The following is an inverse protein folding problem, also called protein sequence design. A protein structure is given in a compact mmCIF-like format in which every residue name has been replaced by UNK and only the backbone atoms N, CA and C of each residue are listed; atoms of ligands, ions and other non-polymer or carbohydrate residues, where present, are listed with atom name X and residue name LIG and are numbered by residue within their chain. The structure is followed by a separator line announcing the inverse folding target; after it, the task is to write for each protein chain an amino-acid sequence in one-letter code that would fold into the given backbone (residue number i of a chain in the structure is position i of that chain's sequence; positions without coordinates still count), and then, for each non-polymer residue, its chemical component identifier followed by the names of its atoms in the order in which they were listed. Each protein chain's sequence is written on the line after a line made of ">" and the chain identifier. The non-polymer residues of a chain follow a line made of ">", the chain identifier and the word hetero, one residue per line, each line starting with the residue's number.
data_IF_060103665345
#
_entry.id   IF_060103665345
#
_cell.length_a   1.000
_cell.length_b   1.000
_cell.length_c   1.000
_cell.angle_alpha   90.00
_cell.angle_beta   90.00
_cell.angle_gamma   90.00
#
_symmetry.space_group_name_H-M   'P 1'
#
loop_
_entity.id
_entity.type
_entity.pdbx_description
1 polymer ?
#
# COMPACT_ATOMS: atom_id res chain seq x y z
N UNK A 1 -43.52 -49.11 -19.15
CA UNK A 1 -44.86 -49.50 -19.72
C UNK A 1 -45.95 -48.57 -18.66
N UNK A 2 -46.32 -47.71 -19.20
CA UNK A 2 -47.03 -47.07 -18.57
C UNK A 2 -47.84 -45.41 -19.54
N UNK A 3 -48.59 -45.61 -20.85
CA UNK A 3 -49.11 -44.68 -21.39
C UNK A 3 -50.26 -43.97 -20.45
N UNK A 4 -49.93 -42.85 -20.15
CA UNK A 4 -51.48 -41.98 -20.11
C UNK A 4 -51.13 -40.49 -20.77
N UNK A 5 -51.96 -40.10 -21.76
CA UNK A 5 -52.96 -39.07 -22.05
C UNK A 5 -53.07 -37.79 -22.50
N UNK A 6 -52.55 -37.48 -23.50
CA UNK A 6 -52.76 -36.20 -24.13
C UNK A 6 -54.14 -35.63 -23.67
N UNK A 7 -53.54 -34.43 -23.27
CA UNK A 7 -55.38 -33.60 -22.98
C UNK A 7 -54.62 -32.06 -24.16
N UNK A 8 -55.54 -32.32 -25.12
CA UNK A 8 -55.69 -31.27 -26.16
C UNK A 8 -56.21 -30.13 -25.75
N UNK A 9 -55.12 -29.20 -25.47
CA UNK A 9 -55.41 -27.70 -25.31
C UNK A 9 -56.34 -27.38 -26.16
N UNK A 10 -57.66 -26.77 -26.34
CA UNK A 10 -58.27 -25.71 -26.77
C UNK A 10 -57.72 -24.33 -27.12
N UNK A 11 -57.25 -24.26 -28.23
CA UNK A 11 -57.37 -22.82 -28.65
C UNK A 11 -58.44 -22.31 -28.83
N UNK A 12 -58.87 -21.75 -27.42
CA UNK A 12 -59.92 -20.03 -27.18
C UNK A 12 -59.01 -19.21 -27.95
N UNK A 13 -58.90 -18.74 -28.87
CA UNK A 13 -58.70 -17.71 -29.58
C UNK A 13 -59.48 -16.47 -28.71
N UNK A 14 -59.08 -15.65 -27.62
CA UNK A 14 -59.86 -14.61 -27.34
C UNK A 14 -59.73 -13.19 -28.42
N UNK A 15 -60.96 -13.43 -29.38
CA UNK A 15 -60.85 -12.21 -30.55
C UNK A 15 -60.23 -11.32 -30.10
N UNK A 16 -59.10 -11.07 -31.04
CA UNK A 16 -58.38 -9.56 -30.74
C UNK A 16 -59.18 -8.61 -31.24
N UNK A 17 -59.49 -7.69 -29.84
CA UNK A 17 -60.04 -6.21 -29.36
C UNK A 17 -59.52 -5.32 -30.87
N UNK A 18 -59.42 -5.24 -31.83
CA UNK A 18 -59.16 -4.01 -32.20
C UNK A 18 -58.75 -3.26 -31.62
N UNK A 19 -57.58 -3.37 -31.22
CA UNK A 19 -56.89 -1.89 -30.27
C UNK A 19 -57.01 -0.52 -31.43
N UNK A 20 -58.01 0.23 -30.76
CA UNK A 20 -58.33 1.27 -31.55
C UNK A 20 -56.66 2.04 -31.96
N UNK A 21 -56.19 1.94 -33.12
CA UNK A 21 -54.71 2.41 -33.35
C UNK A 21 -55.15 3.99 -32.93
N UNK A 22 -54.47 4.59 -31.22
CA UNK A 22 -54.34 6.01 -31.05
C UNK A 22 -53.14 6.83 -32.14
N UNK A 23 -54.22 7.09 -32.89
CA UNK A 23 -53.48 8.44 -33.93
C UNK A 23 -52.58 9.58 -32.74
N UNK A 24 -51.39 8.51 -33.00
CA UNK A 24 -49.79 9.01 -32.13
C UNK A 24 -50.38 10.54 -32.64
N UNK A 25 -50.64 11.12 -32.15
CA UNK A 25 -50.47 13.23 -32.49
C UNK A 25 -49.09 13.42 -32.66
N UNK A 26 -48.85 14.30 -33.75
CA UNK A 26 -47.24 14.56 -34.17
C UNK A 26 -46.57 15.29 -33.42
N UNK A 27 -47.05 16.05 -32.32
CA UNK A 27 -46.63 16.54 -31.04
C UNK A 27 -45.51 15.50 -30.28
N UNK A 28 -46.19 14.08 -29.83
CA UNK A 28 -45.64 13.56 -29.50
C UNK A 28 -44.38 12.91 -29.93
N UNK A 29 -44.40 12.66 -31.23
CA UNK A 29 -42.36 12.35 -31.70
C UNK A 29 -42.35 13.35 -31.95
N UNK A 30 -42.52 14.92 -32.06
CA UNK A 30 -41.92 16.00 -31.99
C UNK A 30 -41.01 15.75 -30.37
N UNK A 31 -41.89 15.66 -29.17
CA UNK A 31 -41.40 15.70 -28.12
C UNK A 31 -40.19 14.60 -27.91
N UNK A 32 -40.52 13.80 -28.24
CA UNK A 32 -39.77 12.24 -28.12
C UNK A 32 -38.71 12.72 -29.45
N UNK A 33 -38.33 12.92 -30.24
CA UNK A 33 -37.11 13.64 -31.06
C UNK A 33 -36.45 14.57 -30.18
N UNK A 34 -36.94 15.76 -29.60
CA UNK A 34 -36.28 16.77 -29.03
C UNK A 34 -35.74 16.22 -27.63
N UNK A 35 -35.98 15.43 -26.93
CA UNK A 35 -35.66 14.18 -25.69
C UNK A 35 -34.66 13.69 -25.66
N UNK A 36 -34.57 12.64 -26.83
CA UNK A 36 -33.78 12.34 -27.57
C UNK A 36 -32.13 13.16 -28.14
N UNK A 37 -32.14 14.32 -28.61
CA UNK A 37 -31.35 14.82 -29.21
C UNK A 37 -30.73 15.48 -28.20
N UNK A 38 -31.49 16.20 -26.67
CA UNK A 38 -31.00 16.71 -25.38
C UNK A 38 -30.41 15.66 -24.63
N UNK A 39 -31.04 14.07 -24.63
CA UNK A 39 -30.04 12.98 -24.10
C UNK A 39 -28.69 13.25 -25.30
N UNK A 40 -28.49 12.74 -26.21
CA UNK A 40 -27.46 13.14 -26.94
C UNK A 40 -26.56 13.94 -26.46
N UNK A 41 -26.84 15.32 -26.78
CA UNK A 41 -25.92 16.23 -26.16
C UNK A 41 -25.35 16.05 -25.03
N UNK A 42 -26.29 15.89 -24.21
CA UNK A 42 -25.61 15.51 -22.32
C UNK A 42 -24.51 14.31 -22.56
N UNK A 43 -25.10 13.49 -23.02
CA UNK A 43 -23.99 12.42 -23.03
C UNK A 43 -22.64 12.40 -23.79
N UNK A 44 -22.91 13.10 -25.04
CA UNK A 44 -21.90 13.97 -25.44
C UNK A 44 -20.87 14.92 -24.48
N UNK A 45 -21.55 15.60 -24.14
CA UNK A 45 -20.86 16.50 -22.51
C UNK A 45 -20.29 15.91 -21.89
N UNK A 46 -21.03 14.60 -21.38
CA UNK A 46 -20.46 13.88 -20.20
C UNK A 46 -18.87 12.70 -20.84
N UNK A 47 -19.37 12.81 -21.49
CA UNK A 47 -17.86 11.88 -22.55
C UNK A 47 -16.61 12.93 -22.57
N UNK A 48 -16.99 13.99 -22.90
CA UNK A 48 -15.64 15.15 -23.07
C UNK A 48 -15.28 15.27 -21.73
N UNK A 49 -16.26 15.49 -20.39
CA UNK A 49 -15.92 15.87 -19.77
C UNK A 49 -14.79 14.17 -18.72
N UNK A 50 -15.48 13.45 -19.23
CA UNK A 50 -14.89 12.16 -18.37
C UNK A 50 -13.45 12.05 -19.20
N UNK A 51 -13.62 11.96 -20.46
CA UNK A 51 -12.24 12.06 -21.15
C UNK A 51 -11.26 13.10 -20.96
N UNK A 52 -11.75 14.74 -20.63
CA UNK A 52 -10.87 14.95 -20.07
C UNK A 52 -10.25 15.11 -18.44
N UNK A 53 -11.49 14.68 -17.79
CA UNK A 53 -10.89 14.11 -16.06
C UNK A 53 -10.10 12.73 -15.80
N UNK A 54 -10.70 12.02 -16.70
CA UNK A 54 -10.22 10.95 -16.10
C UNK A 54 -8.65 10.55 -16.13
N UNK A 55 -7.89 11.29 -16.91
CA UNK A 55 -5.68 10.83 -17.48
C UNK A 55 -6.04 11.70 -16.15
N UNK A 56 -6.33 12.50 -15.47
CA UNK A 56 -5.56 13.51 -14.51
C UNK A 56 -5.78 12.59 -13.15
N UNK A 57 -6.57 11.76 -13.06
CA UNK A 57 -7.42 10.90 -12.01
C UNK A 57 -6.47 9.97 -11.98
N UNK A 58 -6.45 8.96 -13.23
CA UNK A 58 -5.80 8.07 -13.30
C UNK A 58 -3.99 7.91 -13.06
N UNK A 59 -3.79 9.20 -13.72
CA UNK A 59 -2.38 9.42 -13.66
C UNK A 59 -2.15 10.54 -12.89
N UNK A 60 -1.71 10.48 -11.81
CA UNK A 60 -1.80 11.81 -11.15
C UNK A 60 -0.33 12.33 -11.06
N UNK A 61 0.61 11.99 -11.85
CA UNK A 61 1.67 12.00 -11.24
C UNK A 61 2.02 12.40 -13.11
N UNK A 62 1.26 12.07 -14.38
CA UNK A 62 1.58 12.36 -15.43
C UNK A 62 2.36 14.23 -16.18
N UNK A 63 2.39 14.90 -15.04
CA UNK A 63 3.44 16.42 -14.89
C UNK A 63 5.03 15.51 -14.97
N UNK A 64 5.11 14.56 -14.73
CA UNK A 64 6.44 14.01 -14.25
C UNK A 64 6.99 13.07 -15.86
N UNK A 65 6.09 12.72 -16.29
CA UNK A 65 6.24 11.59 -17.00
C UNK A 65 7.01 12.14 -18.34
N UNK A 66 8.17 11.47 -19.09
CA UNK A 66 8.99 12.10 -20.08
C UNK A 66 7.76 11.45 -21.48
N UNK A 67 7.73 12.36 -22.71
CA UNK A 67 7.09 11.97 -23.77
C UNK A 67 7.61 11.02 -24.43
N UNK A 68 8.83 10.07 -24.14
CA UNK A 68 9.51 9.58 -24.89
C UNK A 68 9.11 8.19 -24.41
N UNK A 69 9.67 6.79 -25.25
CA UNK A 69 9.93 5.82 -25.03
C UNK A 69 11.31 5.53 -24.40
N UNK A 70 12.22 5.12 -23.85
CA UNK A 70 13.32 4.01 -23.36
C UNK A 70 14.14 4.45 -24.32
N UNK A 71 13.51 3.67 -25.48
CA UNK A 71 14.15 3.26 -26.83
C UNK A 71 15.05 4.98 -27.35
N UNK A 72 13.94 6.07 -27.18
CA UNK A 72 14.19 7.20 -27.78
C UNK A 72 14.78 7.97 -27.51
N UNK A 73 15.10 7.57 -26.04
CA UNK A 73 16.40 8.52 -24.82
C UNK A 73 17.51 8.35 -25.16
N UNK A 74 18.06 9.65 -26.58
CA UNK A 74 19.23 9.56 -26.82
C UNK A 74 20.33 10.25 -25.41
N UNK A 75 20.11 10.60 -24.18
CA UNK A 75 20.98 10.77 -23.32
C UNK A 75 20.11 10.54 -21.78
N UNK A 76 20.44 9.45 -21.44
CA UNK A 76 19.75 8.91 -20.03
C UNK A 76 20.17 9.67 -19.11
N UNK A 77 20.38 10.48 -19.14
CA UNK A 77 20.70 11.34 -17.78
C UNK A 77 20.09 12.30 -17.68
N UNK A 78 19.34 12.29 -18.69
CA UNK A 78 17.80 13.72 -18.45
C UNK A 78 16.87 12.90 -18.52
N UNK A 79 16.54 11.76 -17.96
CA UNK A 79 15.32 10.85 -17.32
C UNK A 79 15.45 9.78 -16.61
N UNK A 80 14.48 9.71 -15.42
CA UNK A 80 14.62 9.00 -14.40
C UNK A 80 13.81 7.53 -15.04
N UNK A 81 14.17 6.01 -14.56
CA UNK A 81 13.66 4.73 -15.13
C UNK A 81 13.41 4.42 -13.96
N UNK A 82 12.64 2.98 -13.53
CA UNK A 82 12.66 2.43 -12.41
C UNK A 82 13.70 1.50 -12.03
N UNK A 83 13.78 1.00 -10.97
CA UNK A 83 14.58 0.30 -10.94
C UNK A 83 14.68 -0.93 -11.31
N UNK A 84 13.72 -1.59 -11.17
CA UNK A 84 13.16 -3.22 -11.83
C UNK A 84 12.39 -2.59 -13.10
N UNK A 85 13.00 -3.44 -14.25
CA UNK A 85 11.73 -2.98 -15.76
C UNK A 85 10.89 -4.19 -15.71
N UNK A 86 10.28 -4.47 -16.90
CA UNK A 86 8.90 -5.53 -17.29
C UNK A 86 9.69 -6.90 -17.01
N UNK A 87 10.91 -6.50 -17.42
CA UNK A 87 11.52 -8.38 -18.02
C UNK A 87 12.57 -8.17 -16.88
N UNK A 88 13.08 -7.63 -15.85
CA UNK A 88 14.04 -7.97 -15.06
C UNK A 88 13.47 -8.96 -13.75
N UNK A 89 14.11 -10.22 -13.49
CA UNK A 89 14.37 -10.66 -12.46
C UNK A 89 14.62 -9.78 -11.37
N UNK A 90 14.01 -10.01 -9.90
CA UNK A 90 14.31 -9.48 -9.02
C UNK A 90 13.44 -10.99 -7.88
N UNK A 91 14.74 -10.69 -6.15
CA UNK A 91 14.19 -11.69 -5.41
C UNK A 91 13.60 -10.39 -4.35
N UNK A 92 12.92 -10.78 -3.60
CA UNK A 92 12.30 -10.52 -2.22
C UNK A 92 12.44 -10.80 -1.22
N UNK A 93 13.79 -10.48 -0.25
CA UNK A 93 14.33 -10.67 1.02
C UNK A 93 13.21 -10.28 2.39
N UNK A 94 13.14 -11.09 2.75
CA UNK A 94 12.41 -10.43 3.98
C UNK A 94 12.88 -10.90 5.50
N UNK A 95 12.89 -9.82 6.53
CA UNK A 95 13.41 -10.41 8.02
C UNK A 95 12.57 -10.12 8.59
N UNK A 96 12.41 -10.96 9.96
CA UNK A 96 11.10 -10.65 10.74
C UNK A 96 11.68 -9.95 12.12
N UNK A 97 11.61 -8.93 12.63
CA UNK A 97 12.17 -8.61 13.58
C UNK A 97 11.24 -8.43 14.87
N UNK A 98 11.81 -9.00 16.25
CA UNK A 98 11.22 -9.14 17.47
C UNK A 98 11.74 -7.77 18.56
N UNK A 99 10.88 -7.32 19.18
CA UNK A 99 11.25 -6.60 20.42
C UNK A 99 12.68 -7.51 21.61
N UNK A 100 13.51 -6.84 21.65
CA UNK A 100 14.59 -7.73 22.82
C UNK A 100 14.25 -6.81 24.35
N UNK A 101 14.11 -7.07 25.32
CA UNK A 101 14.01 -6.67 26.77
C UNK A 101 15.67 -7.00 27.05
N UNK A 102 16.67 -6.91 26.18
CA UNK A 102 18.28 -6.15 26.92
C UNK A 102 18.16 -4.90 27.38
N UNK A 103 18.76 -5.08 28.60
CA UNK A 103 19.04 -3.78 29.43
C UNK A 103 19.75 -3.03 29.19
N UNK A 104 20.73 -3.29 27.84
CA UNK A 104 21.78 -2.55 27.38
C UNK A 104 21.38 -1.31 26.45
N UNK A 105 19.73 -1.93 26.28
CA UNK A 105 18.80 -0.55 25.34
C UNK A 105 18.81 0.28 26.29
N UNK A 106 18.12 -0.19 27.61
CA UNK A 106 17.09 0.57 28.66
C UNK A 106 17.77 1.89 28.71
N UNK A 107 19.11 1.97 28.55
CA UNK A 107 20.09 3.42 29.18
C UNK A 107 20.88 4.16 27.75
N UNK A 108 20.01 3.79 26.67
CA UNK A 108 20.21 4.51 25.17
C UNK A 108 18.88 5.00 25.06
N UNK A 109 17.57 4.41 25.31
CA UNK A 109 16.38 4.84 25.01
C UNK A 109 15.91 5.86 25.52
N UNK A 110 16.45 6.52 26.18
CA UNK A 110 16.27 7.90 27.54
C UNK A 110 16.03 8.79 26.31
N UNK A 111 16.94 8.77 25.05
CA UNK A 111 16.56 9.85 24.06
C UNK A 111 15.30 9.82 22.93
N UNK A 112 14.69 8.58 22.70
CA UNK A 112 13.86 8.10 21.89
C UNK A 112 13.00 6.40 22.52
N UNK A 113 11.91 7.04 23.14
CA UNK A 113 11.10 6.33 23.67
C UNK A 113 10.12 4.75 22.97
N UNK A 114 10.41 5.23 21.49
CA UNK A 114 9.89 4.48 20.57
C UNK A 114 10.87 3.51 20.27
N UNK A 115 12.05 3.64 19.90
CA UNK A 115 13.02 2.29 19.65
C UNK A 115 13.60 1.80 20.67
N UNK A 116 12.59 0.45 21.21
CA UNK A 116 12.92 -0.83 22.04
C UNK A 116 14.13 -1.50 21.12
N UNK A 117 15.10 -1.79 21.52
CA UNK A 117 16.04 -2.66 21.17
C UNK A 117 15.35 -3.51 20.38
N UNK A 118 15.78 -3.66 18.92
CA UNK A 118 15.35 -5.37 17.86
C UNK A 118 16.05 -6.27 18.24
N UNK A 119 15.79 -7.67 17.96
CA UNK A 119 16.51 -8.35 17.24
C UNK A 119 15.61 -9.19 16.19
N UNK A 120 16.61 -9.70 15.16
CA UNK A 120 15.52 -10.48 13.86
C UNK A 120 15.40 -12.23 14.35
N UNK A 121 14.84 -13.06 14.19
CA UNK A 121 14.62 -14.00 14.13
C UNK A 121 14.10 -15.02 12.83
N UNK A 122 14.36 -13.85 11.57
CA UNK A 122 14.44 -14.68 10.37
C UNK A 122 15.12 -13.47 9.34
N UNK A 123 16.10 -13.87 8.81
CA UNK A 123 16.29 -13.03 7.35
C UNK A 123 16.45 -14.16 6.50
N UNK A 124 15.86 -14.59 5.14
CA UNK A 124 15.95 -15.15 3.80
C UNK A 124 15.38 -14.41 2.60
N UNK A 125 15.54 -14.93 1.49
CA UNK A 125 15.47 -14.55 0.28
C UNK A 125 13.65 -15.28 0.41
N UNK A 126 12.39 -14.96 0.03
CA UNK A 126 11.18 -15.41 -0.05
C UNK A 126 10.60 -15.97 -1.09
N UNK A 127 10.90 -15.18 -1.88
CA UNK A 127 11.01 -15.32 -3.50
C UNK A 127 12.17 -14.78 -4.38
N UNK A 128 12.57 -16.01 -5.28
CA UNK A 128 13.66 -15.93 -5.78
C UNK A 128 13.23 -15.78 -7.29
N UNK A 129 13.95 -15.11 -8.16
CA UNK A 129 14.11 -14.21 -9.18
C UNK A 129 12.35 -14.34 -10.56
N UNK A 130 11.85 -13.56 -9.59
CA UNK A 130 10.25 -13.51 -9.67
C UNK A 130 9.97 -12.39 -10.63
N UNK A 131 9.18 -12.07 -11.65
CA UNK A 131 9.18 -10.68 -12.22
C UNK A 131 7.74 -9.90 -11.96
N UNK A 132 7.56 -8.94 -12.91
CA UNK A 132 6.29 -7.67 -12.79
C UNK A 132 5.43 -8.94 -13.56
N UNK A 133 5.66 -9.67 -14.02
CA UNK A 133 4.62 -10.41 -14.49
C UNK A 133 3.70 -11.90 -13.43
N UNK A 134 4.95 -12.09 -12.45
CA UNK A 134 4.19 -13.44 -11.27
C UNK A 134 3.38 -12.79 -10.63
N UNK A 135 2.07 -13.46 -10.80
CA UNK A 135 1.04 -13.12 -9.80
C UNK A 135 0.43 -13.99 -8.68
N UNK A 136 0.00 -13.39 -7.60
CA UNK A 136 -0.58 -14.57 -6.84
C UNK A 136 0.54 -15.88 -6.21
N UNK A 137 1.54 -15.26 -6.11
CA UNK A 137 2.76 -16.38 -5.82
C UNK A 137 2.82 -16.45 -4.20
N UNK A 138 2.78 -17.73 -3.95
CA UNK A 138 2.55 -17.57 -2.05
C UNK A 138 3.92 -18.29 -1.86
N UNK A 139 4.24 -18.27 -0.34
CA UNK A 139 5.41 -18.84 0.32
C UNK A 139 4.92 -18.73 1.57
N UNK A 140 5.42 -19.96 2.39
CA UNK A 140 5.23 -20.06 3.88
C UNK A 140 6.44 -19.98 4.56
N UNK A 141 6.73 -19.52 5.79
CA UNK A 141 7.75 -19.20 6.29
C UNK A 141 7.23 -19.94 8.00
N UNK A 142 8.35 -20.99 8.35
CA UNK A 142 7.90 -21.08 9.81
C UNK A 142 8.52 -20.29 10.83
N UNK A 143 7.71 -19.49 11.28
CA UNK A 143 8.52 -18.43 12.71
C UNK A 143 8.06 -19.23 13.80
N UNK A 144 9.30 -18.83 15.17
CA UNK A 144 9.30 -19.23 16.00
C UNK A 144 9.17 -17.73 16.73
N UNK A 145 8.54 -17.57 17.42
CA UNK A 145 8.51 -16.25 18.37
C UNK A 145 8.49 -16.40 19.85
N UNK A 146 9.58 -15.69 20.28
CA UNK A 146 9.63 -15.70 21.85
C UNK A 146 8.58 -15.25 22.36
N UNK A 147 8.05 -15.91 23.27
CA UNK A 147 6.89 -15.19 24.15
C UNK A 147 7.22 -14.64 25.27
N UNK A 148 8.45 -15.46 25.66
CA UNK A 148 9.10 -14.78 26.92
C UNK A 148 9.22 -12.96 26.98
N UNK A 149 9.22 -12.68 25.76
CA UNK A 149 9.59 -11.09 25.23
C UNK A 149 8.50 -10.74 25.79
N UNK A 150 7.67 -10.88 25.29
CA UNK A 150 5.97 -10.18 25.16
C UNK A 150 5.31 -10.59 26.32
N UNK A 151 5.85 -11.37 27.11
CA UNK A 151 4.80 -11.66 28.54
C UNK A 151 5.33 -10.63 29.44
N UNK A 152 6.54 -10.27 29.26
CA UNK A 152 6.75 -9.63 30.62
C UNK A 152 7.13 -8.17 30.23
N UNK A 153 6.68 -7.49 28.76
CA UNK A 153 6.72 -6.15 28.34
C UNK A 153 5.64 -5.90 28.65
N UNK A 154 5.92 -4.27 29.91
CA UNK A 154 4.93 -3.83 30.45
C UNK A 154 3.39 -2.92 29.32
N UNK A 155 3.67 -2.65 27.95
CA UNK A 155 3.68 -2.30 26.84
C UNK A 155 3.71 -2.92 25.60
N UNK A 156 2.99 -3.28 24.95
CA UNK A 156 2.89 -3.81 23.46
C UNK A 156 2.61 -2.95 21.93
N UNK A 157 3.11 -3.28 21.21
CA UNK A 157 3.24 -2.03 20.15
C UNK A 157 2.92 -2.88 18.75
N UNK A 158 2.10 -2.20 17.93
CA UNK A 158 2.47 -3.02 16.32
C UNK A 158 4.00 -3.41 15.68
N UNK A 159 4.54 -2.88 16.40
CA UNK A 159 5.75 -2.63 15.90
C UNK A 159 7.01 -3.97 16.19
N UNK A 160 6.43 -4.29 17.47
CA UNK A 160 7.08 -5.12 18.48
C UNK A 160 7.36 -6.72 18.10
N UNK A 161 6.74 -7.12 16.60
CA UNK A 161 7.24 -8.01 16.26
C UNK A 161 6.45 -7.18 14.42
N UNK A 162 7.89 -6.95 13.82
CA UNK A 162 7.59 -6.19 12.46
C UNK A 162 8.11 -8.00 11.28
N UNK A 163 7.89 -7.49 9.75
CA UNK A 163 8.48 -7.89 8.91
C UNK A 163 8.86 -6.83 8.04
N UNK A 164 10.28 -6.56 7.60
CA UNK A 164 10.78 -5.91 6.47
C UNK A 164 10.86 -6.55 5.28
N UNK A 165 10.42 -6.24 4.12
CA UNK A 165 10.47 -6.52 2.92
C UNK A 165 11.41 -5.84 1.75
N UNK A 166 12.32 -6.34 1.23
CA UNK A 166 13.50 -5.62 0.06
C UNK A 166 13.63 -6.60 -0.81
N UNK A 167 13.50 -5.34 -1.82
CA UNK A 167 13.04 -6.39 -3.13
C UNK A 167 15.02 -6.08 -3.97
N UNK A 168 15.72 -7.09 -4.39
CA UNK A 168 16.46 -6.96 -5.08
C UNK A 168 16.79 -7.25 -6.62
N UNK A 169 16.93 -6.41 -7.34
CA UNK A 169 17.55 -7.22 -8.92
C UNK A 169 18.02 -7.80 -8.88
N UNK A 170 18.07 -8.99 -9.50
CA UNK A 170 19.30 -9.50 -9.76
C UNK A 170 20.20 -9.07 -11.06
N UNK A 171 21.14 -9.46 -11.11
CA UNK A 171 22.25 -9.24 -12.24
C UNK A 171 22.09 -9.90 -13.25
N UNK A 172 22.19 -8.87 -14.48
CA UNK A 172 22.71 -7.80 -14.57
C UNK A 172 21.80 -6.50 -13.68
N UNK A 173 22.05 -5.65 -12.94
CA UNK A 173 21.40 -5.04 -12.38
C UNK A 173 21.32 -3.36 -13.05
N UNK A 174 20.98 -2.54 -13.08
CA UNK A 174 20.84 -0.66 -12.85
C UNK A 174 21.68 -0.36 -11.09
N UNK A 175 21.66 -1.35 -10.29
CA UNK A 175 22.18 -1.20 -9.06
C UNK A 175 23.75 -1.66 -9.09
N UNK A 176 23.95 -2.56 -10.29
CA UNK A 176 25.51 -2.98 -10.66
C UNK A 176 26.49 -1.86 -10.83
N UNK A 177 26.05 -0.38 -11.37
CA UNK A 177 26.55 0.60 -11.78
C UNK A 177 26.44 1.58 -11.11
N UNK A 178 26.00 1.35 -9.69
CA UNK A 178 25.86 2.99 -9.24
C UNK A 178 26.31 3.68 -8.55
N UNK A 179 26.75 5.04 -8.12
CA UNK A 179 27.65 5.66 -7.87
C UNK A 179 27.25 6.36 -6.84
N UNK A 180 26.06 6.48 -6.74
CA UNK A 180 25.17 7.83 -5.37
C UNK A 180 23.78 7.05 -5.72
N UNK A 181 22.84 7.63 -4.62
CA UNK A 181 21.83 7.30 -4.32
C UNK A 181 21.23 8.42 -3.38
N UNK A 182 19.44 8.89 -3.12
CA UNK A 182 19.63 9.74 -2.59
C UNK A 182 17.52 9.29 -2.41
N UNK A 183 17.89 9.50 -1.09
CA UNK A 183 16.20 9.05 -0.31
C UNK A 183 15.03 9.71 -0.19
N UNK A 184 13.87 10.03 -0.30
CA UNK A 184 13.01 11.24 -0.07
C UNK A 184 12.45 11.20 1.32
N UNK A 185 13.22 9.73 2.04
CA UNK A 185 13.44 10.11 3.72
C UNK A 185 14.30 11.16 4.05
N UNK A 186 13.62 12.24 4.82
CA UNK A 186 14.37 13.36 5.67
C UNK A 186 15.36 12.75 6.35
N UNK A 187 16.61 13.11 6.55
CA UNK A 187 17.70 12.49 7.80
C UNK A 187 17.20 12.89 8.88
N UNK A 188 15.89 13.83 9.57
CA UNK A 188 15.43 13.75 10.66
C UNK A 188 14.76 12.45 11.15
N UNK A 189 14.00 11.87 9.97
CA UNK A 189 12.99 10.74 10.34
C UNK A 189 13.99 9.29 10.02
N UNK A 190 13.70 9.17 11.52
CA UNK A 190 14.39 7.76 12.18
C UNK A 190 13.72 6.65 11.12
N UNK A 191 14.25 5.96 10.83
CA UNK A 191 13.27 4.75 9.86
C UNK A 191 13.74 2.94 11.16
N UNK A 192 12.79 2.61 11.01
CA UNK A 192 13.17 1.06 11.85
C UNK A 192 14.25 0.67 10.72
N UNK A 193 14.87 -0.46 11.18
CA UNK A 193 15.85 -0.97 10.34
C UNK A 193 15.21 -2.38 10.05
N UNK A 194 15.87 -2.49 8.59
CA UNK A 194 15.39 -3.20 7.60
C UNK A 194 16.26 -4.41 7.18
N UNK A 195 17.43 -4.42 7.51
CA UNK A 195 18.22 -5.78 7.46
C UNK A 195 19.57 -5.78 8.50
N UNK A 196 19.87 -7.32 9.13
CA UNK A 196 20.46 -7.72 9.99
C UNK A 196 22.21 -6.62 9.81
N UNK A 197 22.64 -7.34 8.62
CA UNK A 197 24.01 -6.34 8.45
C UNK A 197 24.15 -4.84 8.82
N UNK A 198 22.83 -4.07 8.95
CA UNK A 198 23.23 -2.65 9.43
C UNK A 198 22.71 -2.75 10.47
N UNK A 199 22.31 -3.66 11.08
CA UNK A 199 21.74 -3.52 12.65
C UNK A 199 23.53 -3.85 13.45
N UNK A 200 23.81 -4.55 12.50
CA UNK A 200 25.07 -5.16 13.21
C UNK A 200 25.68 -4.62 13.42
N UNK A 201 26.35 -3.30 11.92
CA UNK A 201 27.06 -2.35 12.33
C UNK A 201 27.13 -0.87 13.58
N UNK A 202 25.56 -0.69 13.38
CA UNK A 202 25.32 0.35 13.95
C UNK A 202 25.40 -0.20 15.47
N UNK A 203 25.24 -1.34 16.00
CA UNK A 203 25.88 -2.11 17.25
C UNK A 203 27.27 -2.16 17.28
N UNK A 204 27.70 -2.03 16.31
CA UNK A 204 29.24 -1.78 16.82
C UNK A 204 29.82 -0.39 16.87
N UNK A 205 29.06 0.64 16.80
CA UNK A 205 28.88 1.98 16.73
C UNK A 205 30.07 2.70 15.64
N UNK A 206 29.07 1.90 13.93
CA UNK A 206 29.82 1.93 13.24
C UNK A 206 28.67 2.90 12.22
N UNK A 207 28.06 4.56 12.41
CA UNK A 207 27.69 5.26 11.83
C UNK A 207 28.17 5.90 10.55
N UNK A 208 29.24 5.50 10.04
CA UNK A 208 29.68 5.89 8.86
C UNK A 208 28.70 5.78 7.37
N UNK A 209 29.39 6.78 6.80
CA UNK A 209 28.74 6.39 4.97
C UNK A 209 29.04 5.56 4.21
N UNK A 210 28.04 5.08 3.72
CA UNK A 210 28.47 3.06 3.04
C UNK A 210 29.98 3.73 2.28
N UNK A 211 30.87 3.06 2.33
CA UNK A 211 32.20 3.41 1.64
C UNK A 211 32.22 2.09 0.60
N UNK A 212 31.98 1.23 0.85
CA UNK A 212 32.27 0.13 -0.54
C UNK A 212 31.07 0.26 -1.68
N UNK A 213 30.84 -0.42 -2.53
CA UNK A 213 29.85 -0.32 -3.73
C UNK A 213 29.04 -1.66 -3.09
N UNK A 214 29.28 -2.20 -2.26
CA UNK A 214 28.24 -3.37 -1.70
C UNK A 214 27.05 -2.36 -0.67
N UNK A 215 28.22 -1.89 0.07
CA UNK A 215 27.14 -1.07 1.26
C UNK A 215 26.25 0.04 0.58
N UNK A 216 27.10 0.49 -0.37
CA UNK A 216 26.24 1.83 -1.40
C UNK A 216 25.02 1.12 -1.43
N UNK A 217 25.25 -0.27 -2.51
CA UNK A 217 23.70 -0.92 -2.83
C UNK A 217 22.96 -1.21 -2.11
N UNK A 218 23.26 -1.92 -0.77
CA UNK A 218 22.56 -1.84 0.23
C UNK A 218 21.93 -1.12 1.01
N UNK A 219 22.55 -0.21 1.15
CA UNK A 219 21.84 1.43 1.58
C UNK A 219 20.78 1.97 0.84
N UNK A 220 21.11 2.13 -0.53
CA UNK A 220 19.66 1.92 -1.56
C UNK A 220 18.83 1.44 -1.76
N UNK A 221 18.84 0.00 -1.68
CA UNK A 221 17.93 -1.40 -1.09
C UNK A 221 17.07 -1.24 0.05
N UNK A 222 17.77 -0.75 0.61
CA UNK A 222 16.83 -0.17 2.36
C UNK A 222 16.24 0.64 2.32
N UNK A 223 16.33 2.22 1.58
CA UNK A 223 16.11 3.59 1.15
C UNK A 223 14.58 2.84 0.95
N UNK A 224 14.31 1.73 -0.15
CA UNK A 224 13.22 1.40 -0.97
C UNK A 224 12.46 0.37 0.02
N UNK A 225 13.22 -0.45 0.85
CA UNK A 225 12.20 -1.32 1.84
C UNK A 225 11.16 -0.79 2.18
N UNK A 226 10.08 -1.97 2.80
CA UNK A 226 9.20 -1.57 3.40
C UNK A 226 9.09 -1.76 4.91
N UNK A 227 8.63 -2.03 5.97
CA UNK A 227 8.30 -2.67 7.08
C UNK A 227 6.76 -2.51 7.61
N UNK A 228 6.02 -3.75 8.00
CA UNK A 228 4.61 -3.96 8.08
C UNK A 228 4.97 -4.89 9.21
N UNK A 229 3.68 -4.10 10.61
CA UNK A 229 3.58 -4.84 11.59
C UNK A 229 3.38 -6.21 11.49
N UNK A 230 3.43 -7.27 12.14
CA UNK A 230 2.63 -8.45 12.35
C UNK A 230 1.81 -8.38 13.41
N UNK A 231 1.58 -7.51 14.34
CA UNK A 231 1.14 -7.89 15.79
C UNK A 231 0.35 -6.83 15.18
N UNK A 232 -1.50 -7.06 15.70
CA UNK A 232 -2.78 -6.27 15.72
C UNK A 232 -3.37 -6.71 16.86
N UNK A 233 -3.89 -5.55 17.11
CA UNK A 233 -4.56 -5.66 18.77
C UNK A 233 -6.26 -5.16 17.95
N UNK A 234 -6.72 -6.03 19.02
CA UNK A 234 -8.49 -5.48 19.00
C UNK A 234 -8.93 -5.83 20.34
N UNK A 235 -9.97 -4.39 20.33
CA UNK A 235 -10.29 -4.37 21.82
C UNK A 235 -11.52 -5.63 22.43
N UNK A 236 -11.58 -5.88 23.31
CA UNK A 236 -12.16 -6.95 23.90
C UNK A 236 -13.48 -6.63 24.17
N UNK A 237 -14.14 -6.74 23.52
CA UNK A 237 -15.71 -6.85 24.17
C UNK A 237 -16.36 -7.64 25.09
N UNK A 238 -16.29 -7.49 26.75
CA UNK A 238 -16.13 -7.64 27.71
C UNK A 238 -17.56 -8.36 27.65
N UNK A 239 -18.05 -9.25 28.06
CA UNK A 239 -19.01 -10.28 28.13
C UNK A 239 -20.30 -9.79 29.36
N UNK A 240 -19.36 -8.77 30.57
CA UNK A 240 -20.67 -8.30 31.41
C UNK A 240 -20.78 -6.78 30.85
N UNK A 241 -20.44 -6.36 29.38
CA UNK A 241 -21.25 -5.01 29.19
C UNK A 241 -22.61 -5.09 28.59
N UNK A 242 -23.35 -5.74 29.49
CA UNK A 242 -24.59 -5.54 29.01
C UNK A 242 -25.81 -4.61 29.36
N UNK A 243 -25.15 -3.43 29.99
CA UNK A 243 -25.95 -1.96 30.43
C UNK A 243 -25.82 -0.77 30.62
N UNK A 244 -24.76 -0.66 29.62
CA UNK A 244 -24.55 0.92 29.52
C UNK A 244 -24.65 1.14 28.42
N UNK A 245 -25.94 1.66 27.82
CA UNK A 245 -26.52 2.57 26.71
C UNK A 245 -25.81 3.71 27.12
N UNK A 246 -24.81 3.99 26.59
CA UNK A 246 -23.65 5.37 25.97
C UNK A 246 -23.79 5.41 24.78
N UNK A 247 -25.22 7.04 25.03
CA UNK A 247 -25.32 7.30 23.59
C UNK A 247 -24.09 8.37 23.03
N UNK A 248 -23.09 7.40 22.11
CA UNK A 248 -22.39 8.03 21.17
C UNK A 248 -22.24 7.26 20.01
N UNK A 249 -23.26 6.55 19.36
CA UNK A 249 -23.30 5.84 18.26
C UNK A 249 -23.08 6.62 17.16
N UNK A 250 -22.40 7.59 17.34
CA UNK A 250 -21.74 8.12 15.51
C UNK A 250 -20.82 6.78 15.24
N UNK A 251 -21.19 6.68 13.71
CA UNK A 251 -20.58 5.28 12.85
C UNK A 251 -19.66 5.87 12.69
N UNK A 252 -18.67 5.38 13.52
CA UNK A 252 -16.78 5.51 13.12
C UNK A 252 -16.84 4.88 12.06
N UNK A 253 -16.83 6.03 10.58
CA UNK A 253 -16.22 5.25 9.67
C UNK A 253 -14.99 4.83 9.71
N UNK A 254 -14.82 3.99 9.58
CA UNK A 254 -13.31 2.89 9.72
C UNK A 254 -11.78 4.12 8.91
N UNK A 255 -11.27 4.59 9.97
CA UNK A 255 -10.60 5.64 9.48
C UNK A 255 -9.44 4.20 9.70
N UNK A 256 -8.47 4.67 8.27
CA UNK A 256 -7.51 3.89 7.91
C UNK A 256 -7.02 3.18 9.20
N UNK A 257 -6.86 2.31 9.55
CA UNK A 257 -5.93 1.30 11.37
C UNK A 257 -4.90 2.63 11.30
N UNK A 258 -5.17 3.34 12.53
CA UNK A 258 -4.28 4.11 13.00
C UNK A 258 -3.67 2.77 13.78
N UNK A 259 -2.17 3.03 13.83
CA UNK A 259 -1.10 2.04 14.63
C UNK A 259 -1.78 2.11 16.15
N UNK A 260 -2.21 0.89 16.18
CA UNK A 260 -2.81 0.52 17.48
C UNK A 260 -1.99 0.37 18.85
N UNK A 261 -1.39 1.52 19.55
CA UNK A 261 -0.58 0.79 20.65
C UNK A 261 -1.66 0.47 21.78
N UNK A 262 -0.80 -0.85 22.92
CA UNK A 262 -1.08 -0.39 23.85
C UNK A 262 -0.15 0.69 24.93
N UNK A 263 0.26 1.72 24.69
CA UNK A 263 0.73 2.81 25.28
C UNK A 263 -0.22 3.17 25.75
N UNK A 264 0.22 3.53 27.44
CA UNK A 264 -1.34 4.19 28.04
C UNK A 264 -2.13 3.18 28.60
N UNK A 265 -2.36 2.01 28.04
CA UNK A 265 -3.58 0.51 28.69
C UNK A 265 -3.06 -0.25 28.82
N UNK A 266 -3.77 -0.93 29.45
CA UNK A 266 -3.35 -2.36 30.37
C UNK A 266 -3.47 -3.23 28.89
N UNK A 267 -2.79 -4.33 28.53
CA UNK A 267 -2.46 -5.11 27.55
C UNK A 267 -3.92 -6.49 27.85
N UNK A 268 -4.26 -6.13 29.02
CA UNK A 268 -5.50 -6.93 29.51
C UNK A 268 -7.50 -6.45 28.96
N UNK A 269 -7.00 -5.39 28.10
CA UNK A 269 -7.47 -4.65 27.77
C UNK A 269 -7.74 -4.39 25.79
N UNK A 270 -6.68 -5.12 25.33
CA UNK A 270 -6.50 -5.07 24.09
C UNK A 270 -5.89 -6.50 23.77
N UNK A 271 -6.68 -7.17 23.56
CA UNK A 271 -5.70 -8.48 23.02
C UNK A 271 -4.83 -8.44 21.38
N UNK A 272 -3.59 -9.16 21.54
CA UNK A 272 -2.42 -8.79 20.65
C UNK A 272 -3.06 -10.15 19.56
N UNK A 273 -3.04 -9.64 18.46
CA UNK A 273 -3.39 -10.74 17.38
C UNK A 273 -1.94 -11.12 16.55
N UNK A 274 -1.13 -11.90 16.30
CA UNK A 274 -0.40 -11.94 15.41
C UNK A 274 -0.96 -12.50 13.85
N UNK A 275 -0.31 -11.64 13.08
CA UNK A 275 -1.09 -11.80 11.44
C UNK A 275 -0.41 -12.44 10.72
N UNK A 276 -0.77 -13.59 10.97
CA UNK A 276 -0.29 -14.93 9.98
C UNK A 276 -0.27 -14.73 8.37
N UNK A 277 -0.67 -13.42 7.90
CA UNK A 277 -0.71 -13.61 6.00
C UNK A 277 -0.55 -12.73 6.26
N UNK A 278 0.58 -12.00 5.20
CA UNK A 278 1.01 -10.67 4.84
C UNK A 278 0.97 -10.90 2.85
N UNK A 279 0.30 -9.64 2.56
CA UNK A 279 0.00 -9.58 1.20
C UNK A 279 0.46 -8.69 0.57
N UNK A 280 1.74 -9.08 -0.44
CA UNK A 280 2.49 -7.84 -0.92
C UNK A 280 2.48 -7.65 -2.41
N UNK A 281 2.52 -6.32 -2.26
CA UNK A 281 2.10 -5.87 -3.94
C UNK A 281 3.36 -5.00 -4.10
N UNK A 282 3.81 -5.69 -5.69
CA UNK A 282 4.89 -4.53 -6.43
C UNK A 282 4.32 -4.20 -7.29
N UNK A 283 4.31 -2.79 -7.35
CA UNK A 283 3.77 -1.78 -8.33
C UNK A 283 4.53 -1.80 -9.84
N UNK A 284 4.14 -2.29 -10.62
CA UNK A 284 4.48 -2.07 -11.88
C UNK A 284 4.57 -1.14 -12.48
N UNK A 285 6.00 -0.59 -12.08
CA UNK A 285 5.90 1.42 -12.89
C UNK A 285 6.77 0.85 -14.67
N UNK A 286 6.52 1.20 -15.43
CA UNK A 286 6.88 1.28 -16.72
C UNK A 286 6.90 3.04 -17.37
N UNK A 287 6.41 3.87 -17.16
CA UNK A 287 6.99 5.18 -17.31
C UNK A 287 8.43 6.00 -16.95
N UNK A 288 9.28 6.33 -17.52
CA UNK A 288 10.24 7.13 -17.50
C UNK A 288 9.77 8.43 -16.86
N UNK A 289 10.56 9.21 -15.69
CA UNK A 289 10.37 10.47 -15.75
C UNK A 289 10.86 11.34 -16.28
N UNK A 290 10.79 12.43 -16.43
CA UNK A 290 11.76 13.73 -16.54
C UNK A 290 12.20 14.39 -15.91
N UNK A 291 13.72 14.11 -15.94
CA UNK A 291 14.40 13.96 -14.49
C UNK A 291 14.38 15.42 -13.80
N UNK A 292 14.31 16.92 -14.64
CA UNK A 292 14.13 18.02 -14.04
C UNK A 292 12.92 18.11 -13.28
N UNK A 293 11.63 17.60 -13.81
CA UNK A 293 10.60 17.59 -13.48
C UNK A 293 10.68 16.14 -12.11
N UNK A 294 11.16 15.35 -12.05
CA UNK A 294 10.86 14.50 -10.94
C UNK A 294 12.20 15.48 -9.57
N UNK A 295 13.49 15.37 -10.02
CA UNK A 295 14.15 16.10 -8.97
C UNK A 295 13.60 17.54 -8.00
N UNK A 296 12.99 17.97 -8.94
CA UNK A 296 11.90 19.40 -8.59
C UNK A 296 10.97 19.06 -7.58
N UNK A 297 10.26 17.99 -8.08
CA UNK A 297 8.97 17.38 -7.02
C UNK A 297 9.80 16.52 -5.49
N UNK A 298 10.89 16.07 -5.87
CA UNK A 298 11.15 15.48 -5.10
C UNK A 298 11.79 16.16 -4.00
N UNK A 299 12.99 17.04 -4.65
CA UNK A 299 12.97 18.01 -3.52
C UNK A 299 12.05 18.98 -2.77
N UNK A 300 11.18 19.02 -2.98
CA UNK A 300 9.56 19.80 -2.49
C UNK A 300 9.30 19.07 -1.80
N UNK A 301 9.16 17.46 -1.42
CA UNK A 301 8.96 16.83 -0.67
C UNK A 301 9.78 16.47 0.29
N UNK A 302 11.06 16.46 0.27
CA UNK A 302 11.78 16.63 1.33
C UNK A 302 11.67 18.50 2.13
N UNK A 303 11.32 19.62 1.65
CA UNK A 303 11.20 20.63 1.94
C UNK A 303 10.05 21.14 2.93
N UNK A 304 8.69 20.22 1.93
CA UNK A 304 7.98 20.22 2.79
C UNK A 304 7.35 18.82 4.03
N UNK A 305 8.65 18.08 4.20
CA UNK A 305 8.66 16.91 5.06
C UNK A 305 9.36 17.40 6.74
N UNK A 306 10.14 18.17 5.93
CA UNK A 306 11.08 19.01 7.54
C UNK A 306 10.58 20.14 8.00
N UNK A 307 9.36 20.73 7.48
CA UNK A 307 8.31 22.08 7.91
C UNK A 307 7.38 21.27 8.32
N UNK A 308 7.18 20.19 9.19
CA UNK A 308 6.22 19.90 10.32
C UNK A 308 6.50 20.35 11.87
N UNK A 309 5.16 20.98 12.73
CA UNK A 309 5.78 20.90 13.75
C UNK A 309 6.36 19.87 14.48
N UNK A 310 7.66 19.73 15.10
CA UNK A 310 8.07 18.74 15.23
C UNK A 310 7.57 17.79 16.85
N UNK A 311 6.29 18.68 17.19
CA UNK A 311 5.55 18.37 18.47
C UNK A 311 4.71 17.05 17.98
N UNK A 312 4.09 16.46 16.46
CA UNK A 312 3.44 15.31 16.41
C UNK A 312 4.20 14.56 15.55
N UNK A 313 5.50 14.34 15.52
CA UNK A 313 6.23 13.17 15.21
C UNK A 313 6.02 11.74 15.52
N UNK A 314 5.62 11.49 16.66
CA UNK A 314 4.67 10.65 17.64
C UNK A 314 3.54 9.77 17.05
N UNK A 315 2.75 11.07 16.14
CA UNK A 315 1.61 9.99 15.55
C UNK A 315 1.97 10.40 14.19
N UNK A 316 2.97 10.67 13.67
CA UNK A 316 3.11 11.48 12.02
C UNK A 316 3.91 9.72 11.77
N UNK A 317 4.30 8.98 12.58
CA UNK A 317 5.18 8.08 12.01
C UNK A 317 3.88 6.64 11.33
N UNK A 318 2.70 6.58 12.67
CA UNK A 318 1.81 5.70 12.24
C UNK A 318 1.01 6.22 11.00
N UNK A 319 1.05 7.61 10.72
CA UNK A 319 -0.18 7.99 9.53
C UNK A 319 0.78 7.83 7.82
N UNK A 320 2.35 8.04 8.03
CA UNK A 320 3.39 8.26 7.26
C UNK A 320 2.69 6.69 6.48
N UNK A 321 3.65 5.76 7.20
CA UNK A 321 3.73 4.34 5.92
C UNK A 321 2.43 3.81 5.59
N UNK A 322 1.10 4.38 6.63
CA UNK A 322 0.29 4.09 5.72
C UNK A 322 -0.40 4.73 4.93
N UNK A 323 -0.11 6.38 5.01
CA UNK A 323 -0.37 7.20 3.80
C UNK A 323 0.66 6.99 2.29
N UNK A 324 1.70 6.71 3.12
CA UNK A 324 2.97 6.58 1.99
C UNK A 324 2.71 5.37 0.66
N UNK A 325 2.48 4.07 1.76
CA UNK A 325 2.19 2.99 0.77
C UNK A 325 0.20 3.36 0.50
N UNK A 326 0.06 4.53 0.37
CA UNK A 326 -0.82 4.67 -0.69
C UNK A 326 -0.93 6.37 -1.53
N UNK A 327 0.13 6.84 -1.50
CA UNK A 327 0.30 7.96 -2.51
C UNK A 327 1.83 7.64 -3.28
N UNK A 328 1.97 7.08 -4.52
CA UNK A 328 0.52 7.32 -5.06
C UNK A 328 0.28 5.60 -5.39
N UNK A 329 -0.42 5.19 -4.81
CA UNK A 329 -1.47 4.07 -5.00
C UNK A 329 -3.14 5.00 -4.78
N UNK A 330 -3.52 6.15 -5.39
CA UNK A 330 -4.39 6.51 -5.49
C UNK A 330 -4.92 5.71 -6.86
N UNK A 331 -5.60 4.43 -6.56
CA UNK A 331 -6.78 3.94 -7.11
C UNK A 331 -7.85 3.53 -6.42
N UNK A 332 -8.43 4.15 -6.58
CA UNK A 332 -9.63 4.09 -5.98
C UNK A 332 -10.62 3.10 -6.99
N UNK A 333 -10.48 1.94 -6.58
CA UNK A 333 -11.56 0.66 -7.39
C UNK A 333 -12.15 -0.49 -6.59
N UNK A 334 -13.37 -0.34 -6.29
CA UNK A 334 -14.29 -1.62 -6.48
C UNK A 334 -14.35 -2.38 -7.17
N UNK A 335 -14.02 -4.11 -6.86
CA UNK A 335 -14.35 -4.82 -7.13
C UNK A 335 -14.19 -5.80 -6.16
N UNK A 336 -15.53 -6.34 -4.97
CA UNK A 336 -16.39 -7.44 -6.08
C UNK A 336 -16.05 -8.57 -5.72
N UNK A 337 -16.03 -9.52 -4.49
CA UNK A 337 -16.03 -11.19 -4.19
C UNK A 337 -17.40 -10.99 -3.51
#
# INVERSE_FOLDING_TARGET
>A
MATATQYEKLDLFPGTVTSRKRRISGCKCMLLAFGILIFLLVSMGITQFVSSVLPGVREPHNLLYENKTLAEVKNMSTVVRPLVDRDQRFDVVATVWVRTLDPRWDRASERHDWMHGEDHIFSDTVFRGVTLMDEHIHTKINLSIPLDTFSKAETLENFDIRASFKLVPQSPSLLDHITKFTSWVPATVVLPEISPETHARKMKGDFSPPESLEDLKNAALEAFAISAPLIDFHPIKSACEWERKEEDDAPLLEAPALVTSTKGKSPLHKHPYVVTRTDLRVVRMDKIYNKKAYDAYHNRLRLDGVRGPMLDAEASYSDTNTSFARLPTAALGWEGF
#
